data_IF_948483541347
#
_entry.id   IF_948483541347
#
_cell.length_a   1.000
_cell.length_b   1.000
_cell.length_c   1.000
_cell.angle_alpha   90.00
_cell.angle_beta   90.00
_cell.angle_gamma   90.00
#
_symmetry.space_group_name_H-M   'P 1'
#
loop_
_entity.id
_entity.type
_entity.pdbx_description
1 polymer ?
#
# COMPACT_ATOMS: atom_id res chain seq x y z
N UNK A 1 -7.89 4.96 15.56
CA UNK A 1 -7.60 3.66 16.35
C UNK A 1 -5.63 3.69 15.46
N UNK A 2 -5.82 2.84 14.66
CA UNK A 2 -4.78 3.12 13.47
C UNK A 2 -3.80 4.25 13.54
N UNK A 3 -4.57 5.35 13.65
CA UNK A 3 -4.08 7.43 14.00
C UNK A 3 -3.00 7.30 14.97
N UNK A 4 -3.29 6.36 16.06
CA UNK A 4 -2.87 7.13 17.35
C UNK A 4 -1.40 6.29 17.65
N UNK A 5 -0.74 5.29 16.75
CA UNK A 5 0.39 4.98 16.90
C UNK A 5 1.55 5.13 15.55
N UNK A 6 1.07 6.48 15.27
CA UNK A 6 1.60 6.63 13.36
C UNK A 6 2.49 7.94 13.96
N UNK A 7 3.83 7.84 13.75
CA UNK A 7 5.02 8.31 13.67
C UNK A 7 4.38 10.10 12.65
N UNK A 8 5.00 11.19 12.65
CA UNK A 8 4.57 12.64 12.57
C UNK A 8 4.63 12.80 10.82
N UNK A 9 6.18 12.15 10.55
CA UNK A 9 6.38 11.42 8.94
C UNK A 9 4.86 10.94 8.19
N UNK A 10 4.78 9.75 8.75
CA UNK A 10 3.46 9.22 8.24
C UNK A 10 1.76 9.92 8.06
N UNK A 11 1.44 10.70 9.12
CA UNK A 11 0.99 11.87 9.11
C UNK A 11 0.81 12.88 8.10
N UNK A 12 2.02 12.76 7.30
CA UNK A 12 2.46 13.74 6.27
C UNK A 12 1.72 13.19 4.89
N UNK A 13 2.33 12.37 4.75
CA UNK A 13 1.66 11.48 3.35
C UNK A 13 0.24 11.56 3.44
N UNK A 14 -0.16 10.97 4.61
CA UNK A 14 -2.26 10.90 4.84
C UNK A 14 -2.41 12.65 4.58
N UNK A 15 -1.69 13.05 4.84
CA UNK A 15 -2.12 14.90 4.87
C UNK A 15 -1.89 15.16 3.76
N UNK A 16 -1.23 14.73 3.17
CA UNK A 16 -0.52 15.40 1.36
C UNK A 16 -1.50 15.04 0.87
N UNK A 17 -1.88 13.61 0.72
CA UNK A 17 -3.37 13.28 0.24
C UNK A 17 -4.60 14.17 0.34
N UNK A 18 -4.69 14.33 1.57
CA UNK A 18 -6.25 15.22 2.24
C UNK A 18 -6.09 16.54 1.78
N UNK A 19 -4.44 17.49 2.04
CA UNK A 19 -4.30 18.82 1.91
C UNK A 19 -4.12 19.06 0.18
N UNK A 20 -3.98 18.27 -0.82
CA UNK A 20 -4.07 18.79 -1.96
C UNK A 20 -5.55 18.23 -2.48
N UNK A 21 -6.22 17.83 -1.92
CA UNK A 21 -7.51 17.68 -2.02
C UNK A 21 -8.70 18.54 -1.72
N UNK A 22 -8.13 19.70 -0.90
CA UNK A 22 -8.20 20.83 -0.17
C UNK A 22 -8.29 22.34 -0.54
N UNK A 23 -6.68 21.82 -1.59
CA UNK A 23 -6.06 23.59 -2.35
C UNK A 23 -6.41 23.42 -4.33
N UNK A 24 -7.22 22.20 -4.49
CA UNK A 24 -7.85 22.65 -6.07
C UNK A 24 -9.01 23.25 -6.06
N UNK A 25 -8.95 23.93 -6.61
CA UNK A 25 -10.72 24.50 -6.70
C UNK A 25 -11.25 23.33 -7.72
N UNK A 26 -12.44 22.83 -7.39
CA UNK A 26 -13.10 21.96 -7.84
C UNK A 26 -14.02 22.52 -8.93
N UNK A 27 -12.90 21.59 -10.00
CA UNK A 27 -13.32 21.54 -11.66
C UNK A 27 -13.45 20.11 -11.82
N UNK A 28 -15.05 19.88 -11.97
CA UNK A 28 -16.23 18.82 -11.77
C UNK A 28 -14.89 17.67 -12.95
N UNK A 29 -13.97 17.22 -12.99
CA UNK A 29 -13.21 16.35 -13.75
C UNK A 29 -11.78 15.50 -12.48
N UNK A 30 -11.95 15.58 -11.36
CA UNK A 30 -11.58 15.20 -10.42
C UNK A 30 -11.38 13.10 -9.86
N UNK A 31 -11.01 12.90 -11.28
CA UNK A 31 -10.63 11.66 -11.59
C UNK A 31 -9.07 11.13 -11.50
N UNK A 32 -8.20 11.92 -11.18
CA UNK A 32 -7.11 12.07 -11.36
C UNK A 32 -5.86 12.91 -10.60
N UNK A 33 -4.96 12.23 -10.03
CA UNK A 33 -3.78 12.53 -9.21
C UNK A 33 -3.04 12.90 -9.55
N UNK A 34 -2.05 13.62 -9.60
CA UNK A 34 -0.55 13.86 -10.34
C UNK A 34 0.56 14.17 -9.31
N UNK A 35 1.66 13.10 -9.46
CA UNK A 35 2.76 12.71 -8.55
C UNK A 35 3.96 13.42 -9.17
N UNK A 36 5.13 14.20 -8.80
CA UNK A 36 5.78 14.22 -9.00
C UNK A 36 7.07 13.46 -8.49
N UNK A 37 8.34 13.49 -9.30
CA UNK A 37 9.29 12.67 -8.61
C UNK A 37 10.89 13.87 -8.91
N UNK A 38 11.65 13.34 -8.09
CA UNK A 38 13.23 14.34 -8.00
C UNK A 38 14.09 13.32 -9.02
N UNK A 39 13.45 12.02 -9.36
CA UNK A 39 14.46 11.41 -10.39
C UNK A 39 13.71 10.61 -11.45
N UNK A 40 14.18 10.51 -12.58
CA UNK A 40 13.57 9.51 -13.87
C UNK A 40 13.91 8.19 -13.20
N UNK A 41 14.86 7.74 -12.04
CA UNK A 41 14.55 6.48 -12.14
C UNK A 41 13.69 5.80 -11.23
N UNK A 42 13.46 6.92 -10.06
CA UNK A 42 12.48 6.87 -9.20
C UNK A 42 10.30 7.04 -9.92
N UNK A 43 10.87 7.87 -10.90
CA UNK A 43 9.32 8.15 -12.25
C UNK A 43 9.69 6.50 -12.64
N UNK A 44 10.81 5.77 -13.31
CA UNK A 44 10.89 4.72 -14.17
C UNK A 44 10.33 3.53 -13.34
N UNK A 45 10.87 3.24 -11.85
CA UNK A 45 10.82 2.25 -11.36
C UNK A 45 9.15 2.25 -10.63
N UNK A 46 8.41 3.27 -10.20
CA UNK A 46 7.03 3.02 -9.74
C UNK A 46 6.16 3.16 -10.74
N UNK A 47 6.31 3.55 -12.26
CA UNK A 47 5.41 3.76 -13.86
C UNK A 47 5.88 2.40 -14.20
N UNK A 48 6.94 1.65 -13.84
CA UNK A 48 6.94 0.31 -14.65
C UNK A 48 6.37 -0.79 -13.56
N UNK A 49 6.62 -0.81 -12.39
CA UNK A 49 5.66 -1.38 -11.48
C UNK A 49 4.12 -1.54 -11.39
N UNK A 50 3.73 -0.36 -11.91
CA UNK A 50 2.59 -0.28 -11.91
C UNK A 50 1.87 -0.56 -13.58
N UNK A 51 2.58 -0.47 -14.32
CA UNK A 51 2.31 -1.10 -15.73
C UNK A 51 2.62 -2.61 -15.98
N UNK A 52 3.02 -3.44 -15.17
CA UNK A 52 3.38 -4.98 -15.12
C UNK A 52 2.14 -5.45 -13.94
N UNK A 53 2.02 -4.86 -12.69
CA UNK A 53 1.26 -5.06 -12.13
C UNK A 53 -0.16 -4.90 -13.17
N UNK A 54 -0.71 -4.08 -13.84
CA UNK A 54 -1.99 -3.74 -13.88
C UNK A 54 -3.17 -4.79 -13.17
N UNK A 55 -4.11 -4.28 -12.91
CA UNK A 55 -4.97 -5.08 -12.40
C UNK A 55 -6.78 -4.02 -11.48
N UNK A 56 -7.58 -5.04 -11.60
CA UNK A 56 -8.66 -4.27 -10.87
C UNK A 56 -8.45 -3.52 -9.60
N UNK A 57 -7.77 -4.23 -8.71
CA UNK A 57 -6.98 -4.24 -7.42
C UNK A 57 -6.24 -2.95 -7.37
N UNK A 58 -5.33 -2.90 -8.33
CA UNK A 58 -4.07 -2.10 -8.57
C UNK A 58 -4.35 -0.16 -9.13
N UNK A 59 -3.39 0.47 -8.32
CA UNK A 59 -3.82 1.89 -8.87
C UNK A 59 -3.52 1.78 -10.25
N UNK A 60 -4.25 2.73 -10.98
CA UNK A 60 -4.14 2.77 -12.65
C UNK A 60 -3.74 4.25 -12.81
N UNK A 61 -2.57 3.93 -13.94
CA UNK A 61 -1.56 5.29 -14.84
C UNK A 61 -2.66 5.42 -16.04
N UNK A 62 -2.55 7.33 -15.42
CA UNK A 62 -3.52 7.42 -16.93
C UNK A 62 -2.41 8.18 -17.64
N UNK A 63 -1.66 8.75 -17.38
CA UNK A 63 -0.51 9.86 -18.02
C UNK A 63 0.85 9.15 -17.66
N UNK A 64 2.00 9.59 -17.93
CA UNK A 64 3.32 10.16 -17.72
C UNK A 64 4.06 11.30 -18.52
N UNK A 65 4.43 12.42 -17.87
CA UNK A 65 5.32 13.51 -18.62
C UNK A 65 6.46 13.27 -17.95
N UNK A 66 7.68 12.05 -18.92
CA UNK A 66 8.76 12.37 -18.51
C UNK A 66 9.97 13.62 -18.21
N UNK A 67 9.74 14.57 -19.42
CA UNK A 67 10.06 15.83 -18.87
C UNK A 67 9.43 16.61 -17.50
N UNK A 68 8.67 16.43 -17.22
CA UNK A 68 7.98 17.30 -15.89
C UNK A 68 8.54 16.44 -14.71
N UNK A 69 8.84 14.92 -15.09
CA UNK A 69 9.51 13.72 -13.73
C UNK A 69 7.54 13.83 -13.39
N UNK A 70 6.87 13.48 -14.01
CA UNK A 70 5.30 13.49 -13.36
C UNK A 70 4.63 12.04 -13.94
N UNK A 71 3.90 11.31 -12.75
CA UNK A 71 2.83 10.36 -13.38
C UNK A 71 1.33 11.08 -12.99
N UNK A 72 0.28 10.99 -13.69
CA UNK A 72 -1.08 10.92 -13.49
C UNK A 72 -1.79 9.70 -13.23
N UNK A 73 -2.29 9.12 -11.96
CA UNK A 73 -2.83 8.10 -11.90
C UNK A 73 -4.10 8.65 -11.36
N UNK A 74 -5.28 7.33 -11.72
CA UNK A 74 -6.54 7.50 -11.12
C UNK A 74 -6.65 7.63 -9.87
N UNK A 75 -7.45 8.72 -9.82
CA UNK A 75 -7.92 8.74 -8.08
C UNK A 75 -9.42 8.56 -7.94
N UNK A 76 -9.57 8.19 -6.78
CA UNK A 76 -11.58 7.61 -6.48
C UNK A 76 -11.72 8.11 -5.36
N UNK A 77 -12.53 9.62 -5.73
CA UNK A 77 -12.69 10.54 -4.14
C UNK A 77 -13.51 9.55 -2.96
N UNK A 78 -14.38 8.60 -3.17
CA UNK A 78 -15.24 7.64 -2.31
C UNK A 78 -14.17 6.74 -1.77
N UNK A 79 -13.14 6.48 -2.08
CA UNK A 79 -11.87 5.78 -1.99
C UNK A 79 -10.90 5.94 -0.16
N UNK A 80 -11.44 4.98 0.78
CA UNK A 80 -11.40 5.47 2.01
C UNK A 80 -9.76 4.47 2.04
N UNK A 81 -8.83 4.91 2.96
CA UNK A 81 -7.60 4.32 3.43
C UNK A 81 -8.14 3.71 4.43
N UNK A 82 -7.29 2.28 4.76
CA UNK A 82 -7.62 1.77 5.93
C UNK A 82 -6.99 2.14 7.17
N UNK A 83 -6.03 3.09 7.04
CA UNK A 83 -5.54 4.11 7.80
C UNK A 83 -6.41 4.68 8.50
N UNK A 84 -7.77 5.21 8.16
CA UNK A 84 -9.22 5.99 8.81
C UNK A 84 -9.64 5.36 9.10
N UNK A 85 -9.94 3.59 8.78
CA UNK A 85 -10.61 2.45 9.89
C UNK A 85 -10.91 3.19 11.46
N UNK A 86 -11.92 3.20 11.78
CA UNK A 86 -12.19 3.11 13.18
C UNK A 86 -12.66 1.71 13.80
N UNK A 87 -12.97 1.19 14.87
CA UNK A 87 -13.45 0.38 15.67
C UNK A 87 -14.50 -0.38 14.98
N UNK A 88 -15.27 0.61 14.97
CA UNK A 88 -16.17 0.06 14.22
C UNK A 88 -16.28 -0.27 12.92
N UNK A 89 -15.09 -0.37 11.89
CA UNK A 89 -15.05 -0.51 10.88
C UNK A 89 -14.50 -1.59 10.61
N UNK A 90 -13.83 -2.73 12.00
CA UNK A 90 -13.43 -4.14 12.28
C UNK A 90 -13.53 -5.17 11.63
N UNK A 91 -14.92 -5.14 11.40
CA UNK A 91 -15.67 -6.35 10.59
C UNK A 91 -15.54 -6.22 9.07
N UNK A 92 -15.46 -4.85 8.72
CA UNK A 92 -15.59 -4.56 7.26
C UNK A 92 -14.14 -4.92 6.93
N UNK A 93 -12.83 -4.71 7.95
CA UNK A 93 -11.35 -4.93 7.53
C UNK A 93 -11.84 -6.69 7.27
N UNK A 94 -11.63 -7.53 8.51
CA UNK A 94 -11.52 -8.46 8.37
C UNK A 94 -12.46 -9.16 7.00
N UNK A 95 -13.26 -8.72 6.68
CA UNK A 95 -14.12 -8.87 5.17
C UNK A 95 -13.21 -8.46 3.80
N UNK A 96 -12.36 -7.70 4.09
CA UNK A 96 -11.56 -6.92 2.99
C UNK A 96 -10.19 -7.39 3.24
N UNK A 97 -9.75 -8.23 3.97
CA UNK A 97 -8.64 -9.28 3.49
C UNK A 97 -8.20 -10.42 2.28
N UNK A 98 -9.47 -10.93 2.22
CA UNK A 98 -9.19 -11.46 0.51
C UNK A 98 -8.82 -10.68 -0.75
N UNK A 99 -9.35 -9.75 -0.55
CA UNK A 99 -9.09 -8.76 -1.47
C UNK A 99 -7.64 -7.79 -1.56
N UNK A 100 -7.19 -7.69 -0.19
CA UNK A 100 -6.02 -7.48 -0.32
C UNK A 100 -4.50 -8.53 -0.48
N UNK A 101 -4.99 -9.83 0.35
CA UNK A 101 -4.29 -10.96 -0.67
C UNK A 101 -4.27 -11.31 -1.68
N UNK A 102 -5.40 -10.99 -2.46
CA UNK A 102 -5.73 -10.93 -4.24
C UNK A 102 -4.61 -10.12 -4.63
N UNK A 103 -4.72 -8.45 -4.25
CA UNK A 103 -4.06 -7.33 -4.99
C UNK A 103 -2.44 -7.69 -4.97
N UNK A 104 -1.58 -8.45 -3.48
CA UNK A 104 -0.84 -8.44 -3.14
C UNK A 104 -0.14 -9.57 -4.50
N UNK A 105 -1.10 -10.93 -4.30
CA UNK A 105 -0.37 -12.11 -4.82
C UNK A 105 -0.80 -11.47 -6.23
N UNK A 106 -1.17 -10.66 -7.00
CA UNK A 106 -1.44 -10.50 -8.11
C UNK A 106 0.00 -10.03 -8.48
N UNK A 107 0.82 -8.85 -7.30
CA UNK A 107 1.73 -8.12 -7.73
C UNK A 107 3.01 -9.23 -7.47
N UNK A 108 3.34 -10.09 -6.84
CA UNK A 108 3.62 -11.21 -6.68
C UNK A 108 3.94 -11.98 -8.09
N UNK A 109 2.45 -12.56 -8.75
CA UNK A 109 2.65 -13.17 -9.89
C UNK A 109 3.38 -13.00 -10.66
N UNK A 110 3.72 -11.12 -11.04
CA UNK A 110 4.27 -10.64 -12.08
C UNK A 110 5.82 -10.95 -11.74
N UNK A 111 5.96 -11.15 -10.45
CA UNK A 111 7.48 -10.83 -10.53
C UNK A 111 8.07 -9.61 -10.08
N UNK A 112 6.78 -9.04 -9.00
CA UNK A 112 6.91 -7.37 -8.20
C UNK A 112 6.61 -8.09 -6.72
N UNK A 113 7.62 -7.34 -5.99
CA UNK A 113 7.05 -7.07 -4.43
C UNK A 113 6.61 -5.58 -4.47
N UNK A 114 5.89 -5.39 -3.30
CA UNK A 114 5.29 -3.90 -3.36
C UNK A 114 6.32 -3.19 -2.13
N UNK A 115 6.56 -3.97 -1.46
CA UNK A 115 8.01 -3.29 -0.44
C UNK A 115 7.33 -2.31 0.36
N UNK A 116 6.18 -1.84 0.69
CA UNK A 116 5.86 -0.71 1.22
C UNK A 116 4.20 -1.15 1.96
N UNK A 117 3.78 -2.39 2.15
CA UNK A 117 2.34 -2.32 2.66
C UNK A 117 2.40 -2.03 4.05
N UNK A 118 1.49 -1.30 3.78
CA UNK A 118 0.73 -0.39 5.01
C UNK A 118 -0.93 0.26 5.02
N UNK A 119 -1.29 0.79 5.93
CA UNK A 119 -2.75 0.94 6.37
C UNK A 119 -3.17 2.10 5.36
N UNK A 120 -2.24 3.08 5.04
CA UNK A 120 -2.31 3.76 4.16
C UNK A 120 -2.26 3.77 2.70
N UNK A 121 -1.45 2.76 2.38
CA UNK A 121 -1.58 1.87 0.76
C UNK A 121 -2.51 1.43 0.41
N UNK A 122 -3.84 0.82 1.30
CA UNK A 122 -4.78 0.18 0.69
C UNK A 122 -5.81 0.73 1.02
N UNK A 123 -6.55 1.15 0.11
CA UNK A 123 -7.65 2.18 -0.15
C UNK A 123 -8.77 1.38 -0.62
N UNK A 124 -9.81 1.61 0.54
CA UNK A 124 -11.26 0.49 0.10
C UNK A 124 -12.22 1.43 -0.37
N UNK A 125 -12.69 0.89 -2.07
CA UNK A 125 -13.05 1.78 -2.81
C UNK A 125 -14.85 0.72 -2.69
N UNK A 126 -15.48 1.66 -1.94
CA UNK A 126 -16.88 1.32 -1.31
C UNK A 126 -17.88 0.75 -2.52
N UNK A 127 -17.67 1.89 -3.88
CA UNK A 127 -19.04 1.07 -5.28
C UNK A 127 -18.28 -0.01 -5.36
N UNK A 128 -16.75 -0.58 -5.38
CA UNK A 128 -16.22 -1.94 -6.02
C UNK A 128 -16.41 -2.94 -4.83
N UNK A 129 -16.73 -2.37 -3.64
CA UNK A 129 -16.80 -3.68 -2.23
C UNK A 129 -15.14 -4.41 -2.02
N UNK A 130 -13.84 -3.59 -2.82
CA UNK A 130 -12.59 -4.04 -2.63
C UNK A 130 -11.26 -2.96 -2.57
N UNK A 131 -10.55 -3.75 -2.15
CA UNK A 131 -8.83 -2.82 -1.82
C UNK A 131 -8.75 -2.50 -3.29
N UNK A 132 -8.13 -1.46 -3.49
CA UNK A 132 -7.71 -0.79 -4.11
C UNK A 132 -5.76 -0.49 -3.49
N UNK A 133 -4.72 -1.14 -4.00
CA UNK A 133 -3.14 -0.76 -3.75
C UNK A 133 -2.83 -0.15 -4.54
N UNK A 134 -1.82 0.97 -3.89
CA UNK A 134 -1.36 2.29 -4.59
C UNK A 134 -0.39 2.58 -4.19
N UNK A 135 0.49 3.69 -4.80
CA UNK A 135 1.54 3.77 -3.96
C UNK A 135 3.05 2.89 -3.98
N UNK A 136 3.55 2.35 -5.46
CA UNK A 136 4.27 1.77 -6.18
C UNK A 136 6.28 2.22 -5.97
N UNK A 137 6.47 3.20 -5.30
CA UNK A 137 7.35 4.00 -5.28
C UNK A 137 8.80 2.69 -4.80
N UNK A 138 8.20 2.35 -3.93
CA UNK A 138 9.10 1.23 -3.24
C UNK A 138 9.24 -0.15 -3.83
N UNK A 139 8.44 0.04 -4.80
CA UNK A 139 8.40 -2.19 -5.22
C UNK A 139 9.62 -2.48 -6.29
N UNK A 140 9.76 -3.29 -6.27
CA UNK A 140 11.04 -4.12 -6.55
C UNK A 140 10.81 -5.24 -7.42
N UNK A 141 11.58 -5.66 -7.78
CA UNK A 141 12.00 -7.01 -8.68
C UNK A 141 12.07 -8.01 -7.34
N UNK A 142 11.14 -8.77 -7.21
CA UNK A 142 11.56 -10.23 -6.88
C UNK A 142 13.17 -10.49 -7.13
N UNK A 143 13.98 -10.84 -5.96
CA UNK A 143 15.08 -11.73 -6.26
C UNK A 143 16.55 -10.25 -6.71
N UNK A 144 15.93 -9.08 -6.34
CA UNK A 144 16.74 -8.23 -6.22
C UNK A 144 17.54 -7.88 -4.76
N UNK A 145 18.73 -7.54 -5.34
CA UNK A 145 19.25 -7.01 -4.12
C UNK A 145 19.35 -5.55 -3.54
N UNK A 146 18.77 -5.52 -1.83
CA UNK A 146 18.87 -3.96 -2.02
C UNK A 146 19.96 -3.56 -1.29
N UNK A 147 20.82 -4.01 -1.46
CA UNK A 147 22.59 -3.59 -1.37
C UNK A 147 22.52 -2.89 -2.64
N UNK A 148 22.28 -3.23 -3.47
CA UNK A 148 22.22 -2.45 -5.37
C UNK A 148 20.91 -1.39 -4.76
N UNK A 149 20.07 -1.10 -4.13
CA UNK A 149 19.17 -0.21 -4.63
C UNK A 149 19.62 1.51 -3.86
N UNK A 150 19.78 2.12 -4.91
CA UNK A 150 20.28 3.66 -4.39
C UNK A 150 19.60 4.27 -3.69
N UNK A 151 17.78 3.96 -3.56
CA UNK A 151 17.24 4.50 -2.77
C UNK A 151 16.37 3.52 -2.27
N UNK A 152 16.74 3.20 -1.46
CA UNK A 152 15.89 2.21 -0.66
C UNK A 152 15.26 2.90 0.17
N UNK A 153 13.37 2.46 0.15
CA UNK A 153 12.78 3.05 0.97
C UNK A 153 11.92 1.56 1.79
N UNK A 154 11.64 1.99 3.13
CA UNK A 154 10.56 0.76 3.86
C UNK A 154 10.49 1.98 4.91
N UNK A 155 9.17 1.72 5.36
CA UNK A 155 8.16 2.28 6.04
C UNK A 155 8.79 0.88 7.71
N UNK A 156 9.18 1.86 8.66
CA UNK A 156 9.70 0.99 9.59
C UNK A 156 8.92 -0.06 10.62
N UNK A 157 7.72 0.40 10.62
CA UNK A 157 6.68 -0.02 11.71
C UNK A 157 6.20 -1.39 11.09
N UNK A 158 6.36 -1.32 9.34
CA UNK A 158 5.57 -2.64 8.91
C UNK A 158 6.72 -3.54 8.06
N UNK A 159 8.03 -2.74 7.70
CA UNK A 159 8.93 -3.61 7.15
C UNK A 159 9.54 -5.04 8.26
N UNK A 160 9.55 -5.56 7.04
CA UNK A 160 10.54 -7.07 7.37
C UNK A 160 11.78 -6.40 8.29
N UNK A 161 12.76 -7.50 9.19
CA UNK A 161 14.23 -7.13 9.35
C UNK A 161 14.82 -6.59 8.58
N UNK A 162 14.88 -7.28 7.21
CA UNK A 162 16.23 -7.82 5.91
C UNK A 162 15.61 -6.09 5.56
N UNK A 163 14.14 -5.91 5.48
CA UNK A 163 13.93 -5.00 4.79
C UNK A 163 14.54 -3.64 5.99
N UNK A 164 13.93 -3.41 6.98
CA UNK A 164 14.98 -2.54 7.93
C UNK A 164 16.65 -2.29 7.78
N UNK A 165 17.27 -3.46 7.39
CA UNK A 165 18.48 -3.31 7.76
C UNK A 165 18.80 -2.61 6.24
N UNK A 166 17.94 -2.72 5.36
CA UNK A 166 18.21 -3.09 3.92
C UNK A 166 19.83 -4.08 3.45
N UNK A 167 19.47 -5.09 3.89
CA UNK A 167 19.79 -6.32 3.49
C UNK A 167 19.08 -7.46 2.36
N UNK A 168 19.78 -8.26 1.96
CA UNK A 168 19.44 -9.61 1.09
C UNK A 168 18.37 -9.04 0.19
N UNK A 169 18.06 -10.18 0.13
CA UNK A 169 17.52 -10.32 -1.65
C UNK A 169 15.89 -9.58 -1.39
N UNK A 170 15.25 -8.68 -2.21
CA UNK A 170 13.65 -8.84 -2.07
C UNK A 170 12.52 -9.66 -2.28
N UNK A 171 12.12 -10.66 -1.14
CA UNK A 171 11.05 -11.28 -1.32
C UNK A 171 9.77 -11.21 -0.99
N UNK A 172 8.94 -12.23 -1.57
CA UNK A 172 7.25 -11.76 -1.72
C UNK A 172 7.17 -12.25 0.21
N UNK A 173 8.08 -12.62 1.13
CA UNK A 173 7.85 -12.42 2.28
C UNK A 173 7.89 -11.31 3.44
N UNK A 174 8.46 -10.09 2.26
CA UNK A 174 8.12 -8.80 3.11
C UNK A 174 6.70 -8.25 3.34
N UNK A 175 6.23 -8.45 2.15
CA UNK A 175 4.97 -7.79 1.85
C UNK A 175 3.91 -8.85 3.07
N UNK A 176 4.20 -10.23 2.95
CA UNK A 176 3.04 -10.89 3.82
C UNK A 176 3.35 -10.61 5.19
N UNK A 177 4.94 -10.47 5.41
CA UNK A 177 5.28 -9.30 6.85
C UNK A 177 4.66 -8.34 7.31
N UNK A 178 4.77 -7.70 6.52
CA UNK A 178 3.88 -6.16 6.29
C UNK A 178 2.45 -6.01 6.63
N UNK A 179 1.53 -7.14 5.96
CA UNK A 179 0.45 -7.28 6.22
C UNK A 179 -0.16 -8.03 7.81
N UNK A 180 0.91 -8.94 8.21
CA UNK A 180 0.87 -9.63 9.08
C UNK A 180 1.05 -8.58 10.37
N UNK A 181 1.96 -7.52 10.64
CA UNK A 181 1.86 -6.65 11.47
C UNK A 181 1.05 -5.56 10.98
N UNK A 182 -0.56 -5.01 10.35
CA UNK A 182 -1.18 -4.94 10.03
C UNK A 182 -2.23 -5.97 10.50
N UNK A 183 -2.40 -6.80 10.47
CA UNK A 183 -3.34 -7.42 11.54
C UNK A 183 -2.91 -7.57 12.80
N UNK A 184 -1.96 -7.93 13.61
CA UNK A 184 -1.47 -7.84 14.42
C UNK A 184 -2.06 -6.45 15.35
N UNK A 185 -1.71 -5.27 14.59
CA UNK A 185 -2.03 -4.28 14.90
C UNK A 185 -3.75 -4.17 15.58
N UNK A 186 -4.22 -4.42 14.48
CA UNK A 186 -5.61 -4.47 14.28
C UNK A 186 -6.31 -5.31 15.27
N UNK A 187 -5.69 -6.17 16.19
CA UNK A 187 -6.05 -7.59 16.91
C UNK A 187 -5.83 -7.01 18.21
N UNK A 188 -4.96 -6.09 18.16
CA UNK A 188 -4.97 -5.12 19.66
C UNK A 188 -5.91 -4.62 19.92
N UNK A 189 -6.96 -4.38 19.28
CA UNK A 189 -8.16 -2.97 19.91
C UNK A 189 -8.78 -3.86 19.33
N UNK A 190 -9.16 -5.39 18.53
CA UNK A 190 -10.15 -5.83 18.06
C UNK A 190 -10.72 -6.39 19.73
N UNK A 191 -11.99 -6.70 20.38
CA UNK A 191 -13.00 -7.29 21.44
C UNK A 191 -13.71 -8.50 20.89
N UNK A 192 -14.45 -8.17 19.57
CA UNK A 192 -15.22 -9.20 19.31
C UNK A 192 -14.38 -10.25 19.43
N UNK A 193 -14.83 -11.49 19.70
CA UNK A 193 -14.22 -12.91 19.48
C UNK A 193 -14.22 -13.55 18.23
N UNK A 194 -15.66 -13.10 17.12
CA UNK A 194 -15.55 -13.70 16.00
C UNK A 194 -14.35 -13.18 15.02
N UNK A 195 -14.27 -11.88 15.08
CA UNK A 195 -13.72 -11.15 14.25
C UNK A 195 -11.56 -11.40 14.64
N UNK A 196 -11.63 -11.52 15.83
CA UNK A 196 -10.40 -12.25 16.82
C UNK A 196 -10.49 -13.27 15.89
N UNK A 197 -10.88 -14.10 15.81
CA UNK A 197 -11.05 -15.55 15.44
C UNK A 197 -10.87 -15.88 14.18
N UNK A 198 -11.09 -15.00 12.80
CA UNK A 198 -11.14 -14.59 11.84
C UNK A 198 -9.79 -14.21 11.06
N UNK A 199 -8.92 -13.36 12.03
CA UNK A 199 -7.83 -12.32 11.94
C UNK A 199 -7.31 -13.16 12.25
N UNK A 200 -7.10 -14.49 13.57
CA UNK A 200 -6.10 -15.35 13.80
C UNK A 200 -5.76 -16.28 12.70
N UNK A 201 -6.63 -16.62 11.95
CA UNK A 201 -6.90 -17.76 11.03
C UNK A 201 -5.70 -17.10 9.48
N UNK A 202 -5.92 -15.60 9.69
CA UNK A 202 -5.43 -14.66 8.10
C UNK A 202 -4.02 -14.71 8.35
N UNK A 203 -3.65 -14.04 10.14
CA UNK A 203 -2.45 -14.50 10.44
C UNK A 203 -1.52 -15.94 10.35
N UNK A 204 -2.42 -16.55 10.82
CA UNK A 204 -1.70 -17.81 10.58
C UNK A 204 -1.04 -18.47 9.13
N UNK A 205 -2.71 -18.23 8.07
CA UNK A 205 -2.16 -18.58 6.97
C UNK A 205 -1.08 -18.05 6.46
N UNK A 206 -0.89 -16.95 6.18
CA UNK A 206 0.01 -15.61 5.67
C UNK A 206 1.32 -16.21 6.16
N UNK A 207 1.67 -16.72 7.47
CA UNK A 207 2.99 -17.16 8.52
C UNK A 207 3.63 -18.11 7.52
N UNK A 208 3.02 -18.57 6.70
CA UNK A 208 3.51 -20.22 5.94
C UNK A 208 3.95 -19.45 4.61
N UNK A 209 3.48 -17.85 4.30
CA UNK A 209 4.04 -17.24 2.81
C UNK A 209 5.70 -16.82 2.84
N UNK A 210 5.90 -16.66 4.27
CA UNK A 210 7.56 -15.92 4.78
C UNK A 210 8.28 -17.29 4.88
#
# INVERSE_FOLDING_TARGET
MLKAVIEPQERVCCQVLAIHSRAHEISNDLTHYTKHFDSVESLQREWVALQECQGAQIQKVVDVDWSKLQLTLEFDQSAIPLIEFEPKDLALFASLLPSVVQAIKHCHSKGWVHGDIKPSNLLYVPQLQHIRLIDFGASCRTGSSREALSDWQATPMFASPNQKGGEGLVETGDDWFSLIKIIDQVMSYAHDYSINSTLIQWRKALSLEI
#
